data_IF_839613029530
#
_entry.id   IF_839613029530
#
_cell.length_a   1.000
_cell.length_b   1.000
_cell.length_c   1.000
_cell.angle_alpha   90.00
_cell.angle_beta   90.00
_cell.angle_gamma   90.00
#
_symmetry.space_group_name_H-M   'P 1'
#
loop_
_entity.id
_entity.type
_entity.pdbx_description
1 polymer ?
#
# COMPACT_ATOMS: atom_id res chain seq x y z
N UNK A 1 -17.57 10.28 1.27
CA UNK A 1 -17.09 8.65 0.22
C UNK A 1 -16.20 7.63 0.80
N UNK A 2 -16.42 6.51 0.76
CA UNK A 2 -15.22 6.09 1.57
C UNK A 2 -14.10 5.84 0.31
N UNK A 3 -12.71 5.70 0.88
CA UNK A 3 -11.69 5.65 -0.04
C UNK A 3 -11.68 3.72 -0.16
N UNK A 4 -11.41 3.01 -1.66
CA UNK A 4 -11.16 1.21 -1.45
C UNK A 4 -9.50 1.32 -1.18
N UNK A 5 -9.81 0.65 -0.49
CA UNK A 5 -8.09 -0.38 -0.34
C UNK A 5 -7.71 -1.42 -0.94
N UNK A 6 -6.39 -1.79 -1.40
CA UNK A 6 -5.60 -2.99 -1.86
C UNK A 6 -4.80 -3.33 -0.78
N UNK A 7 -4.82 -4.14 0.36
CA UNK A 7 -3.52 -4.32 0.54
C UNK A 7 -2.88 -5.45 0.25
N UNK A 8 -1.19 -5.02 -0.07
CA UNK A 8 -0.44 -6.06 -0.23
C UNK A 8 0.87 -6.15 0.45
N UNK A 9 0.79 -7.39 1.13
CA UNK A 9 1.91 -7.54 1.81
C UNK A 9 1.75 -9.07 2.29
N UNK A 10 2.99 -9.80 1.83
CA UNK A 10 3.14 -11.24 2.65
C UNK A 10 3.00 -11.77 3.81
N UNK A 11 2.95 -10.80 4.72
CA UNK A 11 2.56 -11.43 6.26
C UNK A 11 0.85 -11.08 6.05
N UNK A 12 0.26 -12.41 6.19
CA UNK A 12 -1.20 -12.56 6.80
C UNK A 12 -1.41 -11.69 7.78
N UNK A 13 -0.87 -11.57 9.33
CA UNK A 13 -0.98 -10.86 9.88
C UNK A 13 -1.02 -9.30 9.95
N UNK A 14 0.34 -9.18 9.23
CA UNK A 14 -0.51 -7.84 9.29
C UNK A 14 -1.48 -7.38 8.18
N UNK A 15 -1.58 -8.37 6.81
CA UNK A 15 -2.93 -7.86 6.38
C UNK A 15 -4.68 -7.51 7.27
N UNK A 16 -4.58 -9.01 8.22
CA UNK A 16 -5.49 -9.02 9.06
C UNK A 16 -5.47 -8.09 10.02
N UNK A 17 -4.58 -7.11 10.79
CA UNK A 17 -4.56 -5.84 11.41
C UNK A 17 -4.87 -4.34 10.76
N UNK A 18 -3.67 -4.76 9.38
CA UNK A 18 -4.36 -3.36 8.62
C UNK A 18 -5.91 -3.38 8.20
N UNK A 19 -6.72 -4.16 7.85
CA UNK A 19 -8.04 -4.33 7.50
C UNK A 19 -8.75 -3.66 8.81
N UNK A 20 -8.87 -4.60 9.71
CA UNK A 20 -9.35 -3.80 10.75
C UNK A 20 -8.93 -2.22 11.35
N UNK A 21 -7.95 -2.11 11.05
CA UNK A 21 -7.65 -0.32 12.06
C UNK A 21 -8.43 0.25 10.69
N UNK A 22 -8.40 0.22 9.30
CA UNK A 22 -8.72 0.66 8.25
C UNK A 22 -10.34 0.78 7.94
N UNK A 23 -10.37 -0.14 8.09
CA UNK A 23 -12.51 -0.14 8.53
C UNK A 23 -12.59 0.48 9.44
N UNK A 24 -12.15 0.53 10.60
CA UNK A 24 -12.50 1.04 11.65
C UNK A 24 -12.49 2.32 11.15
N UNK A 25 -11.66 3.38 10.33
CA UNK A 25 -11.80 4.54 10.13
C UNK A 25 -12.60 4.70 8.77
N UNK A 26 -13.21 3.46 8.23
CA UNK A 26 -14.04 4.30 7.07
C UNK A 26 -13.30 4.15 5.87
N UNK A 27 -12.19 3.15 5.60
CA UNK A 27 -11.80 2.85 4.48
C UNK A 27 -12.61 1.67 4.36
N UNK A 28 -12.80 1.14 2.79
CA UNK A 28 -13.19 0.31 2.36
C UNK A 28 -12.25 -0.79 1.98
N UNK A 29 -12.03 -1.77 2.40
CA UNK A 29 -10.77 -3.16 1.62
C UNK A 29 -11.45 -3.99 0.73
N UNK A 30 -10.81 -3.69 -0.41
CA UNK A 30 -11.80 -4.12 -1.36
C UNK A 30 -10.63 -5.91 -1.67
N UNK A 31 -9.74 -5.38 -1.25
CA UNK A 31 -9.04 -7.18 -1.50
C UNK A 31 -7.76 -6.78 -0.49
N UNK A 32 -6.89 -8.32 -1.04
CA UNK A 32 -5.67 -8.48 -0.35
C UNK A 32 -4.91 -9.05 -1.21
N UNK A 33 -3.30 -8.56 -1.30
CA UNK A 33 -2.53 -9.40 -2.04
C UNK A 33 -1.18 -10.02 -1.51
N UNK A 34 -0.71 -10.92 -1.92
CA UNK A 34 0.83 -11.34 -0.80
C UNK A 34 1.76 -11.29 -1.69
N UNK A 35 1.87 -11.18 -3.31
CA UNK A 35 3.22 -10.26 -3.54
C UNK A 35 2.50 -9.92 -5.07
N UNK A 36 3.71 -9.08 -5.64
CA UNK A 36 3.52 -8.93 -6.43
C UNK A 36 2.63 -8.85 -8.46
N UNK A 37 2.86 -10.32 -8.26
CA UNK A 37 1.58 -10.77 -9.56
C UNK A 37 0.38 -10.97 -9.10
N UNK A 38 -0.21 -11.19 -8.23
CA UNK A 38 -1.46 -11.13 -7.23
C UNK A 38 -1.96 -9.54 -7.15
N UNK A 39 -0.95 -8.80 -7.10
CA UNK A 39 -1.16 -7.58 -6.71
C UNK A 39 -1.19 -7.14 -8.17
N UNK A 40 -0.51 -7.20 -8.81
CA UNK A 40 -0.83 -6.38 -10.27
C UNK A 40 -2.31 -7.30 -10.68
N UNK A 41 -2.46 -8.28 -10.67
CA UNK A 41 -3.90 -9.17 -11.00
C UNK A 41 -4.72 -8.07 -10.36
N UNK A 42 -4.73 -8.27 -8.88
CA UNK A 42 -5.86 -7.51 -8.01
C UNK A 42 -5.82 -6.48 -8.86
N UNK A 43 -5.01 -5.20 -8.62
CA UNK A 43 -5.22 -3.86 -9.19
C UNK A 43 -5.84 -3.69 -9.91
N UNK A 44 -5.84 -4.75 -11.31
CA UNK A 44 -6.75 -4.52 -12.88
C UNK A 44 -8.34 -5.27 -12.45
N UNK A 45 -8.31 -5.98 -11.90
CA UNK A 45 -9.77 -6.34 -11.37
C UNK A 45 -10.26 -5.51 -10.47
N UNK A 46 -10.03 -4.75 -9.53
CA UNK A 46 -10.49 -3.83 -8.64
C UNK A 46 -10.30 -2.80 -8.65
N UNK A 47 -9.78 -2.19 -9.47
CA UNK A 47 -9.16 -0.51 -9.80
C UNK A 47 -9.55 0.09 -8.12
N UNK A 48 -8.64 -0.10 -7.03
CA UNK A 48 -8.90 0.59 -6.16
C UNK A 48 -8.13 2.19 -6.08
N UNK A 49 -9.03 3.05 -5.19
CA UNK A 49 -8.56 4.47 -5.14
C UNK A 49 -7.10 4.20 -4.33
N UNK A 50 -6.44 3.26 -3.32
CA UNK A 50 -5.48 2.88 -3.04
C UNK A 50 -4.92 1.93 -2.51
N UNK A 51 -3.22 1.60 -3.40
CA UNK A 51 -2.81 0.76 -2.90
C UNK A 51 -1.74 0.57 -1.90
N UNK A 52 -2.24 0.23 -0.50
CA UNK A 52 -1.36 0.22 0.85
C UNK A 52 -0.18 -1.43 0.28
N UNK A 53 0.96 -0.89 0.13
CA UNK A 53 1.93 -1.50 -0.33
C UNK A 53 3.43 -1.94 0.41
N UNK A 54 3.73 -3.33 0.65
CA UNK A 54 4.72 -3.80 1.36
C UNK A 54 6.39 -3.18 0.50
N UNK A 55 7.11 -2.89 1.26
CA UNK A 55 8.64 -2.65 0.44
C UNK A 55 9.09 -3.83 -0.33
N UNK A 56 8.68 -5.14 1.03
CA UNK A 56 9.67 -6.27 0.57
C UNK A 56 8.46 -7.39 0.51
N UNK A 57 8.62 -7.64 -1.29
CA UNK A 57 7.59 -9.01 -1.07
C UNK A 57 8.45 -10.07 -1.75
N UNK A 58 7.75 -11.14 -2.24
CA UNK A 58 8.59 -12.64 -2.07
C UNK A 58 9.52 -12.42 -3.75
N UNK A 59 8.16 -12.06 -4.58
CA UNK A 59 8.82 -11.74 -6.03
C UNK A 59 8.96 -10.60 -6.03
N UNK A 60 9.14 -9.42 -5.76
CA UNK A 60 9.45 -8.47 -6.16
C UNK A 60 9.42 -7.38 -4.76
N UNK A 61 10.41 -6.06 -5.81
CA UNK A 61 10.60 -4.85 -4.66
C UNK A 61 9.43 -3.85 -4.61
N UNK A 62 8.98 -3.51 -3.71
CA UNK A 62 7.56 -2.61 -3.49
C UNK A 62 8.01 -1.32 -4.44
N UNK A 63 9.73 -0.82 -4.34
CA UNK A 63 9.56 0.48 -5.09
C UNK A 63 9.42 -0.06 -6.47
N UNK A 64 9.92 -0.68 -7.01
CA UNK A 64 9.82 -0.90 -8.43
C UNK A 64 8.62 -1.49 -9.16
N UNK A 65 7.48 -2.56 -8.22
CA UNK A 65 6.45 -2.89 -8.29
C UNK A 65 5.64 -1.38 -8.30
N UNK A 66 6.05 -0.13 -7.51
CA UNK A 66 5.02 1.13 -7.47
C UNK A 66 5.25 1.52 -8.74
N UNK A 67 6.27 1.78 -9.58
CA UNK A 67 6.13 2.22 -10.91
C UNK A 67 5.56 1.77 -11.66
N UNK A 68 5.55 0.38 -11.47
CA UNK A 68 4.25 -0.53 -12.49
C UNK A 68 2.84 0.08 -12.61
N UNK A 69 2.71 0.11 -11.38
CA UNK A 69 1.14 0.23 -11.02
C UNK A 69 0.62 1.84 -11.29
N UNK A 70 1.90 2.30 -10.97
CA UNK A 70 1.68 4.11 -11.54
C UNK A 70 1.28 4.11 -13.07
N UNK A 71 1.42 2.94 -13.63
CA UNK A 71 1.54 3.13 -15.74
C UNK A 71 0.10 2.47 -15.81
N UNK A 72 -0.93 1.87 -14.88
CA UNK A 72 -2.06 1.62 -15.13
C UNK A 72 -2.94 2.78 -14.65
N UNK A 73 -3.90 2.70 -15.65
CA UNK A 73 -4.68 3.86 -15.54
C UNK A 73 -6.47 2.87 -15.39
N UNK A 74 -7.01 3.55 -14.63
CA UNK A 74 -6.50 4.73 -13.45
C UNK A 74 -5.45 4.52 -12.24
N UNK A 75 -4.82 5.58 -12.25
CA UNK A 75 -3.38 5.08 -11.19
C UNK A 75 -4.16 5.17 -10.35
N UNK A 76 -3.60 4.19 -9.39
CA UNK A 76 -3.82 4.20 -7.82
C UNK A 76 -3.28 4.96 -7.16
N UNK A 77 -3.06 5.59 -5.75
CA UNK A 77 -2.39 6.23 -4.92
C UNK A 77 -1.53 5.53 -4.00
N UNK A 78 -0.73 5.21 -4.36
CA UNK A 78 0.15 3.93 -3.65
C UNK A 78 0.81 4.82 -2.04
N UNK A 79 0.86 4.03 -1.51
CA UNK A 79 1.62 4.12 -0.02
C UNK A 79 2.23 3.27 0.60
N UNK A 80 3.56 3.42 0.44
CA UNK A 80 4.68 2.28 0.87
C UNK A 80 4.20 2.19 2.65
N UNK A 81 4.47 0.65 2.77
CA UNK A 81 4.49 0.50 4.13
C UNK A 81 5.71 -0.74 4.70
N UNK A 82 6.44 -0.55 5.44
CA UNK A 82 7.45 -1.41 5.90
C UNK A 82 7.42 -1.29 7.55
N UNK A 83 8.27 -3.06 7.56
CA UNK A 83 8.81 -3.18 9.10
C UNK A 83 10.19 -1.93 9.65
N UNK A 84 10.76 -1.67 9.12
CA UNK A 84 11.68 -0.60 8.92
C UNK A 84 11.56 0.72 8.93
N UNK A 85 11.86 1.52 9.57
CA UNK A 85 11.41 2.90 9.51
C UNK A 85 12.08 3.78 8.32
N UNK A 86 11.65 5.08 8.47
CA UNK A 86 11.49 5.32 7.08
C UNK A 86 13.31 6.04 6.88
N UNK A 87 13.69 6.28 7.96
CA UNK A 87 14.80 6.99 8.19
C UNK A 87 16.28 5.62 7.56
N UNK A 88 15.18 4.31 7.51
CA UNK A 88 16.46 3.17 6.45
C UNK A 88 16.22 3.25 5.15
N UNK A 89 15.41 4.34 4.68
CA UNK A 89 15.10 4.09 3.30
C UNK A 89 15.29 5.61 2.54
N UNK A 90 16.20 6.71 3.11
CA UNK A 90 16.34 7.93 2.86
C UNK A 90 16.73 8.33 1.80
N UNK A 91 16.02 9.15 0.88
CA UNK A 91 16.35 9.49 -0.26
C UNK A 91 14.97 8.28 -1.52
N UNK A 92 14.78 7.04 -0.50
CA UNK A 92 14.29 6.36 -1.83
C UNK A 92 12.46 7.11 -1.63
N UNK A 93 12.26 7.26 -0.55
CA UNK A 93 10.52 7.89 -0.59
C UNK A 93 10.44 8.89 -1.22
N UNK A 94 11.27 10.26 -1.71
CA UNK A 94 11.29 11.06 -1.96
C UNK A 94 11.17 10.82 -3.82
N UNK A 95 11.88 9.87 -3.72
CA UNK A 95 12.57 9.33 -5.56
C UNK A 95 11.26 8.80 -6.52
N UNK A 96 10.08 7.84 -5.31
CA UNK A 96 9.19 6.82 -6.35
C UNK A 96 7.80 7.73 -6.56
N UNK A 97 7.18 7.06 -7.12
CA UNK A 97 5.85 7.82 -7.18
C UNK A 97 4.63 7.83 -6.44
N UNK A 98 4.94 7.23 -5.54
CA UNK A 98 4.37 6.98 -4.21
C UNK A 98 3.74 8.08 -3.46
N UNK A 99 2.65 8.25 -2.98
CA UNK A 99 2.31 9.63 -2.09
C UNK A 99 2.61 9.35 -0.88
N UNK A 100 3.13 8.20 -0.39
CA UNK A 100 3.95 8.80 0.96
C UNK A 100 4.32 7.12 1.46
N UNK A 101 4.86 7.31 3.01
CA UNK A 101 5.46 6.00 3.71
C UNK A 101 4.89 5.71 4.89
N UNK A 102 4.58 4.78 5.30
CA UNK A 102 4.35 4.18 6.88
C UNK A 102 5.02 3.33 7.35
N UNK A 103 5.90 3.35 8.56
CA UNK A 103 5.88 2.21 9.29
C UNK A 103 4.61 1.50 9.80
N UNK A 104 4.80 0.23 9.47
CA UNK A 104 3.76 -0.68 9.89
C UNK A 104 3.36 -0.20 11.42
N UNK A 105 4.55 -0.58 12.27
CA UNK A 105 3.75 -0.33 13.62
C UNK A 105 3.05 1.32 13.89
N UNK A 106 3.13 2.52 12.96
CA UNK A 106 2.43 3.62 12.97
C UNK A 106 1.10 3.62 11.84
N UNK A 107 0.69 2.25 11.70
CA UNK A 107 -0.52 2.94 10.04
C UNK A 107 -1.66 2.59 10.92
N UNK A 108 -2.50 3.41 11.03
CA UNK A 108 -3.98 4.15 11.12
C UNK A 108 -4.44 4.88 10.11
N UNK A 109 -5.84 5.19 10.58
CA UNK A 109 -6.65 5.54 8.94
C UNK A 109 -6.16 7.02 8.74
N UNK A 110 -5.55 7.83 10.37
CA UNK A 110 -5.30 9.21 10.10
C UNK A 110 -4.10 9.11 9.50
N UNK A 111 -2.71 8.52 9.67
CA UNK A 111 -1.61 8.41 8.93
C UNK A 111 -2.09 8.06 7.53
N UNK A 112 -2.61 7.30 7.27
CA UNK A 112 -2.85 6.85 5.76
C UNK A 112 -3.87 7.73 4.75
N UNK A 113 -4.82 8.61 5.73
CA UNK A 113 -4.63 10.00 5.49
C UNK A 113 -4.41 11.21 5.43
N UNK A 114 -2.97 11.42 6.22
CA UNK A 114 -1.77 12.88 6.12
C UNK A 114 -1.40 11.93 4.75
N UNK A 115 -1.14 10.67 4.60
CA UNK A 115 -0.08 10.26 3.45
C UNK A 115 -1.23 10.38 2.25
N UNK A 116 -2.18 10.65 1.89
CA UNK A 116 -3.01 10.99 0.81
C UNK A 116 -3.57 12.16 0.29
N UNK A 117 -3.02 13.19 1.20
CA UNK A 117 -3.66 14.44 1.28
C UNK A 117 -2.63 15.30 0.26
#
# INVERSE_FOLDING_TARGET
>A
MERTVLIVDDHPSFRMSARAVLEADGFEIVGEAEDGATALAANRALRPDVVLLDVQLPDANGWDLCQFLCEIQPRPAIVLVSSRDASDFDGLVELGPARGFIAKADLSGDALRAALA
#
